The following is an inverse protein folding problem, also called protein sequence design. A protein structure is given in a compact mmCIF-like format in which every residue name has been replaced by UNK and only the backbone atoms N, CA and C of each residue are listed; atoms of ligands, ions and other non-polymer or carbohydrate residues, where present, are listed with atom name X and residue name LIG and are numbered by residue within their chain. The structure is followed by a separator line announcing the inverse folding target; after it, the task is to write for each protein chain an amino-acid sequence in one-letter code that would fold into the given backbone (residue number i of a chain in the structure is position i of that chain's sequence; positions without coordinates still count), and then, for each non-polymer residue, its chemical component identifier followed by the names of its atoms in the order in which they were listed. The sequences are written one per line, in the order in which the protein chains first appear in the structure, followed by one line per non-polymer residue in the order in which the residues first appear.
data_IF_979887451824
#
_entry.id   IF_979887451824
#
_cell.length_a   1.000
_cell.length_b   1.000
_cell.length_c   1.000
_cell.angle_alpha   90.00
_cell.angle_beta   90.00
_cell.angle_gamma   90.00
#
_symmetry.space_group_name_H-M   'P 1'
#
loop_
_entity.id
_entity.type
_entity.pdbx_description
1 polymer ?
#
# COMPACT_ATOMS: atom_id res chain seq x y z
N UNK A 1 -26.57 13.11 -2.87
CA UNK A 1 -25.16 12.88 -4.00
C UNK A 1 -24.18 12.87 -3.27
N UNK A 2 -23.75 12.02 -2.33
CA UNK A 2 -22.87 12.86 -1.06
C UNK A 2 -21.29 12.23 -1.99
N UNK A 3 -20.40 12.69 -2.30
CA UNK A 3 -19.32 12.10 -2.80
C UNK A 3 -18.38 11.14 -1.15
N UNK A 4 -18.55 10.21 -1.45
CA UNK A 4 -17.32 9.59 -0.08
C UNK A 4 -16.75 8.53 -0.38
N UNK A 5 -15.38 7.79 0.56
CA UNK A 5 -15.20 6.35 -0.10
C UNK A 5 -15.32 5.49 1.15
N UNK A 6 -15.49 4.58 0.45
CA UNK A 6 -15.88 3.34 1.23
C UNK A 6 -14.36 2.35 0.88
N UNK A 7 -14.03 1.62 2.08
CA UNK A 7 -13.02 0.29 1.47
C UNK A 7 -13.91 -0.88 1.81
N UNK A 8 -13.90 -1.84 1.22
CA UNK A 8 -14.15 -3.57 1.39
C UNK A 8 -13.01 -4.11 1.66
N UNK A 9 -13.05 -4.64 2.66
CA UNK A 9 -12.49 -5.39 3.51
C UNK A 9 -12.34 -7.21 2.83
N UNK A 10 -11.75 -8.27 3.59
CA UNK A 10 -11.67 -9.26 2.96
C UNK A 10 -12.84 -9.58 3.64
N UNK A 11 -13.44 -9.41 4.44
CA UNK A 11 -15.22 -10.34 4.98
C UNK A 11 -15.91 -10.09 3.92
N UNK A 12 -15.68 -9.02 2.76
CA UNK A 12 -16.65 -8.21 1.75
C UNK A 12 -17.16 -7.37 2.49
N UNK A 13 -17.33 -7.06 3.29
CA UNK A 13 -18.79 -6.05 3.63
C UNK A 13 -17.89 -4.40 3.49
N UNK A 14 -18.49 -3.51 3.31
CA UNK A 14 -18.31 -2.43 2.95
C UNK A 14 -18.49 -1.40 4.07
N UNK A 15 -17.09 -0.96 4.63
CA UNK A 15 -16.71 0.05 5.64
C UNK A 15 -16.30 1.40 5.18
N UNK A 16 -17.18 2.35 6.00
CA UNK A 16 -17.13 4.24 5.75
C UNK A 16 -16.68 4.42 6.44
N UNK A 17 -15.59 4.95 5.07
CA UNK A 17 -14.16 5.97 5.57
C UNK A 17 -14.56 7.68 5.94
N UNK A 18 -14.51 7.97 4.54
CA UNK A 18 -14.56 9.42 5.19
C UNK A 18 -15.55 10.14 3.50
N UNK A 19 -16.44 11.22 3.83
CA UNK A 19 -16.89 12.21 2.99
C UNK A 19 -17.05 13.81 2.83
N UNK A 20 -17.28 14.12 1.80
CA UNK A 20 -17.42 15.03 1.58
C UNK A 20 -17.79 16.47 2.31
N UNK A 21 -17.26 17.11 3.21
CA UNK A 21 -17.88 17.95 4.75
C UNK A 21 -17.46 17.51 5.76
N UNK A 22 -16.82 16.36 5.75
CA UNK A 22 -15.88 16.13 7.08
C UNK A 22 -14.47 16.26 7.41
N UNK A 23 -14.11 16.07 8.30
CA UNK A 23 -12.57 16.37 8.65
C UNK A 23 -11.92 15.13 8.71
N UNK A 24 -10.56 15.48 7.54
CA UNK A 24 -9.43 14.71 7.95
C UNK A 24 -8.52 15.04 8.10
N UNK A 25 -7.95 13.87 9.14
CA UNK A 25 -6.55 14.06 9.75
C UNK A 25 -5.47 13.50 9.16
N UNK A 26 -4.34 15.13 9.11
CA UNK A 26 -3.04 14.57 7.74
C UNK A 26 -1.79 14.55 9.24
N UNK A 27 -0.81 13.42 8.41
CA UNK A 27 0.29 13.57 9.31
C UNK A 27 1.04 14.29 10.16
N UNK A 28 0.98 15.69 9.86
CA UNK A 28 1.22 16.62 10.80
C UNK A 28 0.25 17.27 11.75
N UNK A 29 -1.08 16.35 12.19
CA UNK A 29 -1.76 16.34 12.37
C UNK A 29 -3.18 18.26 12.54
N UNK A 30 -2.82 18.24 10.99
CA UNK A 30 -3.78 19.13 10.94
C UNK A 30 -5.18 18.27 10.23
N UNK A 31 -6.60 19.28 10.72
CA UNK A 31 -7.82 18.91 10.16
C UNK A 31 -7.94 19.24 9.39
N UNK A 32 -8.15 18.99 8.02
CA UNK A 32 -8.91 19.68 7.08
C UNK A 32 -9.68 19.04 6.64
N UNK A 33 -11.31 20.03 6.10
CA UNK A 33 -12.70 19.69 5.72
C UNK A 33 -12.34 19.15 4.28
N UNK A 34 -12.91 17.69 3.86
CA UNK A 34 -12.65 17.36 2.22
C UNK A 34 -13.82 17.89 1.60
N UNK A 35 -13.52 18.46 0.27
CA UNK A 35 -14.39 19.10 -0.72
C UNK A 35 -14.39 18.22 -2.08
N UNK A 36 -13.34 17.08 -2.14
CA UNK A 36 -13.97 16.80 -3.76
C UNK A 36 -12.53 15.48 -3.53
N UNK A 37 -12.85 14.52 -4.13
CA UNK A 37 -11.84 13.72 -4.45
C UNK A 37 -12.09 13.48 -6.17
N UNK A 38 -10.55 13.22 -6.48
CA UNK A 38 -10.42 12.98 -7.70
C UNK A 38 -8.95 11.75 -8.03
N UNK A 39 -9.36 11.17 -8.85
CA UNK A 39 -8.46 10.15 -9.91
C UNK A 39 -7.57 11.55 -10.91
N UNK A 40 -6.58 11.31 -10.42
CA UNK A 40 -5.63 12.20 -11.42
C UNK A 40 -5.67 12.00 -12.40
N UNK A 41 -5.97 12.32 -13.91
CA UNK A 41 -5.73 11.90 -14.89
C UNK A 41 -4.16 12.01 -15.02
N UNK A 42 -3.33 10.81 -15.31
CA UNK A 42 -1.86 10.21 -16.14
C UNK A 42 -1.95 10.70 -17.08
N UNK A 43 -0.90 11.54 -17.66
CA UNK A 43 -0.42 12.22 -18.86
C UNK A 43 0.62 11.16 -18.78
N UNK A 44 0.37 10.25 -19.24
CA UNK A 44 1.35 8.98 -19.64
C UNK A 44 2.82 8.83 -18.71
N UNK A 45 3.60 7.61 -19.35
CA UNK A 45 4.83 7.46 -18.21
C UNK A 45 6.12 7.48 -18.46
N UNK A 46 5.94 8.92 -19.54
CA UNK A 46 6.87 9.69 -19.77
C UNK A 46 7.74 11.30 -19.24
N UNK A 47 6.99 11.43 -18.54
CA UNK A 47 7.66 12.77 -17.61
C UNK A 47 6.84 12.98 -16.15
N UNK A 48 7.96 12.08 -15.40
CA UNK A 48 8.06 12.50 -13.95
C UNK A 48 6.45 12.43 -13.18
N UNK A 49 5.86 12.16 -13.31
CA UNK A 49 4.35 12.21 -13.13
C UNK A 49 3.97 10.69 -11.90
N UNK A 50 3.32 10.82 -11.11
CA UNK A 50 3.15 8.99 -10.32
C UNK A 50 1.64 9.32 -11.17
N UNK A 51 1.77 7.79 -11.87
CA UNK A 51 0.33 7.80 -12.73
C UNK A 51 -0.72 7.04 -11.53
N UNK A 52 -2.01 8.03 -11.65
CA UNK A 52 -2.82 7.12 -10.24
C UNK A 52 -3.39 5.63 -10.16
N UNK A 53 -2.51 4.76 -10.98
CA UNK A 53 -2.25 3.52 -10.98
C UNK A 53 -1.30 3.03 -10.86
N UNK A 54 -0.32 2.42 -10.34
CA UNK A 54 0.76 0.93 -10.67
C UNK A 54 0.61 0.08 -10.34
N UNK A 55 1.67 -0.93 -10.96
CA UNK A 55 1.35 -2.17 -11.38
C UNK A 55 1.21 -3.38 -10.41
N UNK A 56 1.25 -2.94 -9.23
CA UNK A 56 0.88 -3.26 -7.42
C UNK A 56 -0.82 -3.68 -7.62
N UNK A 57 -1.21 -2.67 -8.58
CA UNK A 57 -3.02 -1.90 -7.96
C UNK A 57 -3.07 -0.67 -7.07
N UNK A 58 -1.97 -0.39 -6.84
CA UNK A 58 -2.17 0.92 -5.77
C UNK A 58 -2.64 1.60 -6.22
N UNK A 59 -3.88 2.40 -5.58
CA UNK A 59 -4.46 3.73 -6.17
C UNK A 59 -3.96 5.63 -5.52
N UNK A 60 -3.58 6.23 -6.34
CA UNK A 60 -2.89 7.20 -5.73
C UNK A 60 -4.11 8.40 -6.48
N UNK A 61 -5.22 8.82 -5.09
CA UNK A 61 -5.89 10.13 -5.58
C UNK A 61 -5.56 11.27 -4.97
N UNK A 62 -6.13 12.02 -5.72
CA UNK A 62 -5.98 13.77 -4.88
C UNK A 62 -7.50 14.18 -4.07
N UNK A 63 -7.12 14.03 -3.03
CA UNK A 63 -8.43 14.91 -1.46
C UNK A 63 -7.92 16.40 -2.20
N UNK A 64 -9.32 17.25 -2.45
CA UNK A 64 -9.31 18.63 -2.64
C UNK A 64 -10.14 19.29 -0.88
N UNK A 65 -9.39 19.97 -0.52
CA UNK A 65 -9.64 20.56 0.78
C UNK A 65 -10.64 22.09 0.46
N UNK A 66 -11.69 22.30 1.58
CA UNK A 66 -12.24 23.51 1.50
C UNK A 66 -11.74 24.41 1.33
N UNK A 67 -10.74 24.71 2.29
CA UNK A 67 -9.52 25.74 2.37
C UNK A 67 -8.38 25.95 0.85
N UNK A 68 -9.02 25.07 -0.11
CA UNK A 68 -8.13 25.15 -1.36
C UNK A 68 -6.95 24.31 -1.01
N UNK A 69 -6.24 23.68 -0.43
CA UNK A 69 -5.13 22.62 -0.57
C UNK A 69 -5.49 21.35 -0.62
N UNK A 70 -4.50 20.17 -0.98
CA UNK A 70 -4.92 18.98 -1.26
C UNK A 70 -3.70 18.09 -0.97
N UNK A 71 -3.88 17.19 -0.75
CA UNK A 71 -3.42 15.62 0.05
C UNK A 71 -3.61 14.90 -1.68
N UNK A 72 -1.99 13.78 -1.41
CA UNK A 72 -2.61 12.80 -2.10
C UNK A 72 -2.38 11.41 -1.57
N UNK A 73 -3.63 10.45 -1.01
CA UNK A 73 -4.18 9.24 -0.84
C UNK A 73 -3.34 8.28 -1.37
N UNK A 74 -2.80 7.39 -1.24
CA UNK A 74 -2.55 6.14 -1.41
C UNK A 74 -3.80 5.20 -0.81
N UNK A 75 -4.70 4.18 -1.91
CA UNK A 75 -4.85 3.37 -1.30
C UNK A 75 -3.74 1.93 -2.01
N UNK A 76 -3.13 1.49 -0.87
CA UNK A 76 -2.48 0.85 -1.09
C UNK A 76 -2.94 -0.91 -0.79
N UNK A 77 -2.72 -1.73 -1.83
CA UNK A 77 -2.77 -3.24 -1.23
C UNK A 77 -2.10 -3.59 0.04
N UNK A 78 -2.60 -5.04 0.97
CA UNK A 78 -1.78 -5.08 1.74
C UNK A 78 -0.53 -5.40 1.54
N UNK A 79 0.64 -5.14 1.89
CA UNK A 79 1.70 -5.84 1.77
C UNK A 79 2.20 -7.30 2.18
N UNK A 80 2.18 -8.27 0.87
CA UNK A 80 2.50 -9.71 0.99
C UNK A 80 3.56 -10.04 1.88
N UNK A 81 3.07 -10.45 2.50
CA UNK A 81 4.82 -10.78 3.43
C UNK A 81 5.24 -12.27 2.68
N UNK A 82 6.76 -12.13 2.50
CA UNK A 82 6.74 -12.59 1.95
C UNK A 82 7.05 -12.70 0.41
N UNK A 83 6.37 -11.73 -0.18
CA UNK A 83 6.27 -11.75 -1.87
C UNK A 83 7.77 -10.44 -1.89
N UNK A 84 8.91 -10.88 -2.12
CA UNK A 84 9.84 -10.45 -2.42
C UNK A 84 10.08 -9.84 -3.42
N UNK A 85 9.60 -10.76 -4.74
CA UNK A 85 9.65 -10.31 -6.41
C UNK A 85 8.55 -9.06 -6.32
N UNK A 86 7.39 -8.83 -5.61
CA UNK A 86 5.82 -8.35 -6.03
C UNK A 86 5.25 -8.67 -6.94
N UNK A 87 5.27 -9.87 -7.64
CA UNK A 87 4.51 -10.96 -8.40
C UNK A 87 3.70 -11.57 -7.98
N UNK A 88 2.80 -10.78 -6.57
CA UNK A 88 1.23 -11.37 -5.86
C UNK A 88 1.21 -12.73 -5.80
N UNK A 89 2.59 -13.40 -5.35
CA UNK A 89 2.74 -14.76 -5.15
C UNK A 89 3.57 -15.16 -4.00
N UNK A 90 3.33 -15.27 -3.28
CA UNK A 90 4.77 -16.31 -2.23
C UNK A 90 5.37 -17.47 -2.65
N UNK A 91 5.87 -17.85 -3.19
CA UNK A 91 6.66 -19.10 -4.50
C UNK A 91 7.61 -19.11 -3.71
N UNK A 92 8.26 -20.13 -4.42
CA UNK A 92 9.37 -21.03 -4.49
C UNK A 92 10.57 -19.84 -5.10
N UNK A 93 10.32 -18.79 -6.41
CA UNK A 93 11.07 -17.62 -6.47
C UNK A 93 11.43 -16.85 -5.27
N UNK A 94 10.69 -16.04 -4.11
CA UNK A 94 10.41 -15.53 -3.19
C UNK A 94 10.99 -16.46 -2.20
N UNK A 95 11.03 -17.53 -1.79
CA UNK A 95 11.88 -18.57 -1.33
C UNK A 95 13.42 -17.92 -1.35
N UNK A 96 14.01 -18.35 -2.53
CA UNK A 96 14.80 -17.81 -3.17
C UNK A 96 15.52 -17.05 -3.21
N UNK A 97 14.88 -15.75 -3.50
CA UNK A 97 15.72 -14.51 -2.66
C UNK A 97 15.82 -14.30 -1.07
N UNK A 98 14.57 -14.81 -0.55
CA UNK A 98 14.97 -14.85 0.96
C UNK A 98 16.35 -15.44 1.20
N UNK A 99 16.73 -16.81 0.62
CA UNK A 99 17.92 -17.84 0.89
C UNK A 99 19.08 -16.92 0.10
N UNK A 100 19.49 -16.05 -1.05
CA UNK A 100 19.97 -15.48 -1.46
C UNK A 100 20.69 -14.74 -0.01
N UNK A 101 19.13 -13.59 0.61
CA UNK A 101 20.10 -12.99 1.30
C UNK A 101 20.18 -13.47 2.73
N UNK A 102 20.44 -14.28 3.21
CA UNK A 102 20.95 -14.95 4.56
C UNK A 102 21.98 -14.02 5.37
N UNK A 103 21.64 -13.79 6.61
CA UNK A 103 22.38 -13.83 7.30
C UNK A 103 22.25 -12.53 7.43
N UNK A 104 22.92 -11.60 8.00
CA UNK A 104 23.12 -10.08 9.02
C UNK A 104 22.62 -9.16 7.57
N UNK A 105 21.56 -8.54 7.63
CA UNK A 105 20.34 -8.03 6.79
C UNK A 105 20.19 -6.47 7.11
N UNK A 106 20.87 -5.55 6.75
CA UNK A 106 20.38 -4.00 7.93
C UNK A 106 19.52 -3.13 6.10
N UNK A 107 18.11 -3.53 6.79
CA UNK A 107 16.93 -2.58 6.10
C UNK A 107 16.15 -3.32 4.60
N UNK A 108 16.90 -4.61 4.64
CA UNK A 108 16.62 -5.62 3.17
C UNK A 108 15.00 -5.98 3.67
N UNK A 109 14.84 -6.58 2.27
CA UNK A 109 12.94 -7.05 1.97
C UNK A 109 12.80 -8.23 2.42
N UNK A 110 13.90 -8.88 2.48
CA UNK A 110 14.01 -10.40 3.13
C UNK A 110 13.92 -10.25 4.81
N UNK A 111 14.22 -9.80 5.97
CA UNK A 111 14.24 -9.33 6.73
C UNK A 111 12.60 -9.30 7.32
N UNK A 112 12.11 -10.06 7.61
CA UNK A 112 10.62 -9.88 7.23
C UNK A 112 9.98 -9.95 8.26
N UNK A 113 10.71 -9.75 9.70
CA UNK A 113 10.39 -9.67 11.15
C UNK A 113 11.22 -8.24 11.60
N UNK A 114 11.98 -7.67 10.83
CA UNK A 114 12.25 -6.46 11.10
C UNK A 114 13.80 -6.87 12.31
N UNK A 115 14.04 -7.66 12.68
CA UNK A 115 15.12 -8.40 13.61
C UNK A 115 16.27 -8.02 13.29
N UNK A 116 16.76 -7.98 11.95
CA UNK A 116 18.37 -7.08 11.27
C UNK A 116 18.71 -8.71 10.70
N UNK A 117 18.65 -9.57 11.01
CA UNK A 117 18.92 -10.48 10.09
C UNK A 117 17.83 -11.50 9.29
N UNK A 118 18.40 -11.79 8.13
CA UNK A 118 17.38 -12.85 7.52
C UNK A 118 18.26 -14.25 8.06
N UNK A 119 16.81 -15.27 8.62
CA UNK A 119 17.40 -16.40 9.35
C UNK A 119 16.10 -17.09 8.73
N UNK A 120 15.64 -18.24 9.82
CA UNK A 120 14.62 -19.03 9.92
C UNK A 120 14.21 -18.46 10.41
N UNK A 121 13.29 -17.83 11.78
CA UNK A 121 12.36 -17.23 11.66
C UNK A 121 11.52 -16.17 10.51
N UNK A 122 12.28 -15.30 9.67
CA UNK A 122 12.13 -14.95 8.32
C UNK A 122 11.61 -16.33 8.00
N UNK A 123 12.88 -17.24 7.17
CA UNK A 123 11.83 -18.30 6.74
C UNK A 123 10.78 -18.50 7.15
N UNK A 124 10.21 -18.80 8.07
CA UNK A 124 9.03 -19.19 8.78
C UNK A 124 7.74 -18.65 8.44
N UNK A 125 7.97 -17.08 8.57
CA UNK A 125 7.59 -16.06 8.19
C UNK A 125 7.07 -16.22 6.60
N UNK A 126 8.01 -16.55 6.06
CA UNK A 126 7.48 -16.72 4.14
C UNK A 126 6.43 -17.62 4.49
N UNK A 127 6.98 -18.66 4.43
CA UNK A 127 6.16 -19.89 4.35
C UNK A 127 4.59 -19.92 4.99
N UNK A 128 4.20 -19.03 6.06
CA UNK A 128 3.30 -19.03 6.78
C UNK A 128 2.44 -17.79 5.47
N UNK A 129 2.98 -17.50 4.80
CA UNK A 129 2.31 -16.75 3.89
C UNK A 129 2.49 -17.46 2.28
N UNK A 130 2.53 -18.71 2.49
CA UNK A 130 2.69 -18.81 1.24
C UNK A 130 1.54 -19.30 0.18
N UNK A 131 1.63 -19.07 -1.31
CA UNK A 131 0.62 -19.22 -2.07
C UNK A 131 0.43 -17.88 -2.41
N UNK A 132 -0.84 -16.96 -3.14
CA UNK A 132 -1.58 -16.11 -3.32
C UNK A 132 -1.37 -15.06 -2.31
N UNK A 133 -1.08 -13.76 -2.67
CA UNK A 133 -1.80 -12.62 -1.65
C UNK A 133 -3.22 -12.70 -1.74
N UNK A 134 -3.59 -12.45 -0.81
CA UNK A 134 -5.02 -12.29 -0.34
C UNK A 134 -5.32 -11.55 1.16
#
# INVERSE_FOLDING_TARGET
NDMGMWVREADGEWHYVIRRGQYMALEDGVFRVVDTFAVLPGYGLHTGYRPGINNRGDIAMRINFTDGTSAIVVAELPACIGDLNNDDMVNVFDLLMLLESWGVCNNCPADLNDDGSVNVFDLLALLENWGACS
#
